data_IF_045239122279
#
_entry.id   IF_045239122279
#
_cell.length_a   1.000
_cell.length_b   1.000
_cell.length_c   1.000
_cell.angle_alpha   90.00
_cell.angle_beta   90.00
_cell.angle_gamma   90.00
#
_symmetry.space_group_name_H-M   'P 1'
#
loop_
_entity.id
_entity.type
_entity.pdbx_description
1 polymer ?
#
# COMPACT_ATOMS: atom_id res chain seq x y z
N UNK A 1 -9.87 -24.85 3.29
CA UNK A 1 -8.88 -24.51 2.38
C UNK A 1 -9.76 -23.56 1.51
N UNK A 2 -10.90 -24.14 1.12
CA UNK A 2 -12.05 -23.87 -0.13
C UNK A 2 -12.19 -22.51 -0.43
N UNK A 3 -13.13 -21.72 0.98
CA UNK A 3 -13.89 -20.99 1.44
C UNK A 3 -13.27 -19.24 1.51
N UNK A 4 -11.70 -19.44 1.41
CA UNK A 4 -11.18 -18.61 1.69
C UNK A 4 -10.94 -17.95 -0.34
N UNK A 5 -10.73 -18.44 -0.83
CA UNK A 5 -10.53 -18.20 -2.34
C UNK A 5 -11.88 -18.13 -3.52
N UNK A 6 -12.74 -18.75 -2.70
CA UNK A 6 -14.17 -17.98 -3.58
C UNK A 6 -14.86 -16.73 -3.23
N UNK A 7 -14.51 -16.21 -1.92
CA UNK A 7 -14.89 -14.43 -1.90
C UNK A 7 -14.31 -13.83 -2.61
N UNK A 8 -13.25 -14.16 -3.25
CA UNK A 8 -12.15 -13.43 -4.22
C UNK A 8 -12.59 -13.43 -5.46
N UNK A 9 -13.96 -13.90 -5.95
CA UNK A 9 -14.31 -14.24 -6.88
C UNK A 9 -14.63 -12.92 -7.71
N UNK A 10 -15.66 -12.32 -6.92
CA UNK A 10 -16.65 -10.70 -7.47
C UNK A 10 -15.97 -9.92 -6.72
N UNK A 11 -15.81 -8.70 -7.63
CA UNK A 11 -15.52 -7.31 -7.28
C UNK A 11 -16.87 -6.65 -6.97
N UNK A 12 -16.69 -6.19 -5.70
CA UNK A 12 -17.76 -5.19 -5.76
C UNK A 12 -18.04 -4.30 -6.45
N UNK A 13 -19.30 -3.46 -6.63
CA UNK A 13 -20.21 -3.50 -7.19
C UNK A 13 -21.28 -2.28 -7.27
N UNK A 14 -21.33 -0.97 -7.64
CA UNK A 14 -22.02 -0.42 -7.49
C UNK A 14 -21.75 1.06 -6.79
N UNK A 15 -22.33 1.92 -6.24
CA UNK A 15 -22.58 3.71 -5.43
C UNK A 15 -22.98 3.94 -4.28
N UNK A 16 -23.98 2.95 -3.82
CA UNK A 16 -24.74 3.34 -2.93
C UNK A 16 -23.97 3.59 -1.71
N UNK A 17 -23.07 2.57 -1.16
CA UNK A 17 -22.19 2.66 0.28
C UNK A 17 -21.03 3.70 -0.23
N UNK A 18 -20.79 4.19 -1.41
CA UNK A 18 -19.55 5.24 -1.38
C UNK A 18 -19.62 5.87 -0.58
N UNK A 19 -18.44 7.09 0.02
CA UNK A 19 -18.49 7.98 0.82
C UNK A 19 -18.00 9.18 -0.06
N UNK A 20 -18.27 10.41 0.55
CA UNK A 20 -18.19 11.43 -0.51
C UNK A 20 -17.77 12.17 0.82
N UNK A 21 -16.24 13.60 0.36
CA UNK A 21 -16.30 14.40 1.07
C UNK A 21 -16.03 16.20 0.60
N UNK A 22 -17.26 16.90 0.69
CA UNK A 22 -17.42 18.26 -0.38
C UNK A 22 -17.34 18.22 -1.34
N UNK A 23 -18.27 16.89 -1.86
CA UNK A 23 -18.60 16.48 -3.51
C UNK A 23 -17.61 15.78 -3.95
N UNK A 24 -16.16 15.43 -3.45
CA UNK A 24 -14.94 15.13 -3.60
C UNK A 24 -15.51 13.09 -3.23
N UNK A 25 -15.82 12.14 -4.88
CA UNK A 25 -15.67 10.69 -4.40
C UNK A 25 -14.57 10.03 -3.04
N UNK A 26 -14.47 9.27 -1.46
CA UNK A 26 -13.51 9.04 -1.24
C UNK A 26 -13.12 7.81 -2.15
N UNK A 27 -11.91 7.77 -2.49
CA UNK A 27 -11.11 6.65 -2.78
C UNK A 27 -9.80 6.14 -2.68
N UNK A 28 -9.59 4.87 -1.92
CA UNK A 28 -8.64 4.32 -1.46
C UNK A 28 -7.35 3.14 -2.39
N UNK A 29 -6.45 2.92 -1.88
CA UNK A 29 -5.64 1.85 -2.37
C UNK A 29 -4.56 1.84 -1.93
N UNK A 30 -3.50 0.67 -2.85
CA UNK A 30 -2.29 0.51 -1.70
C UNK A 30 -1.14 0.78 -3.21
N UNK A 31 0.06 0.88 -2.64
CA UNK A 31 1.34 0.82 -3.59
C UNK A 31 1.67 -0.32 -3.10
N UNK A 32 1.46 -1.25 -4.09
CA UNK A 32 1.95 -2.77 -2.92
C UNK A 32 3.45 -2.93 -3.68
N UNK A 33 4.68 -3.38 -2.91
CA UNK A 33 5.95 -3.34 -3.02
C UNK A 33 6.43 -5.23 -2.48
N UNK A 34 7.15 -5.29 -2.88
CA UNK A 34 7.69 -6.51 -2.29
C UNK A 34 9.89 -6.57 -2.43
N UNK A 35 10.08 -6.81 -1.82
CA UNK A 35 12.03 -6.92 -1.55
C UNK A 35 12.29 -8.23 -2.65
N UNK A 36 13.25 -7.55 -3.77
CA UNK A 36 13.61 -8.65 -4.48
C UNK A 36 15.17 -9.70 -3.76
N UNK A 37 14.62 -10.87 -3.92
CA UNK A 37 15.36 -12.17 -2.95
C UNK A 37 17.17 -11.73 -2.75
N UNK A 38 17.32 -11.45 -3.90
CA UNK A 38 18.97 -11.36 -4.47
C UNK A 38 19.26 -9.83 -4.71
N UNK A 39 19.51 -8.90 -3.43
CA UNK A 39 20.31 -7.44 -3.47
C UNK A 39 21.47 -8.07 -2.85
N UNK A 40 22.68 -7.97 -4.18
CA UNK A 40 24.08 -7.95 -3.56
C UNK A 40 24.47 -6.43 -2.50
N UNK A 41 24.77 -6.75 -1.77
CA UNK A 41 24.83 -5.58 -0.60
C UNK A 41 25.88 -3.90 -1.46
N UNK A 42 25.58 -4.00 -2.77
CA UNK A 42 26.28 -2.78 -3.27
C UNK A 42 25.38 -1.79 -3.88
N UNK A 43 23.87 -2.28 -4.01
CA UNK A 43 23.04 -1.20 -4.57
C UNK A 43 22.36 -0.63 -4.03
N UNK A 44 22.00 0.34 -4.81
CA UNK A 44 20.91 1.72 -4.13
C UNK A 44 19.67 1.40 -3.46
N UNK A 45 19.46 1.37 -2.32
CA UNK A 45 18.70 1.57 -1.47
C UNK A 45 17.26 0.86 -2.32
N UNK A 46 16.87 1.66 -3.38
CA UNK A 46 15.54 1.59 -3.74
C UNK A 46 15.33 0.30 -5.03
N UNK A 47 16.73 0.19 -5.72
CA UNK A 47 16.62 -1.20 -6.47
C UNK A 47 16.12 -2.33 -5.45
N UNK A 48 16.41 -2.66 -4.18
CA UNK A 48 16.23 -3.14 -3.31
C UNK A 48 14.77 -4.14 -3.00
N UNK A 49 13.85 -3.01 -3.70
CA UNK A 49 12.41 -3.47 -3.82
C UNK A 49 11.75 -3.01 -5.47
N UNK A 50 10.82 -4.07 -5.10
CA UNK A 50 10.11 -3.46 -6.81
C UNK A 50 8.46 -2.94 -6.33
N UNK A 51 7.33 -2.69 -7.36
CA UNK A 51 6.37 -2.14 -7.27
C UNK A 51 5.26 -2.97 -8.07
N UNK A 52 4.25 -2.92 -7.66
CA UNK A 52 2.92 -3.56 -8.63
C UNK A 52 2.10 -2.28 -9.00
N UNK A 53 2.47 -2.51 -10.38
CA UNK A 53 1.27 -1.28 -10.90
C UNK A 53 0.06 -1.98 -11.99
N UNK A 54 -0.91 -1.31 -12.04
CA UNK A 54 -1.99 -2.59 -13.05
C UNK A 54 -2.56 -1.94 -14.24
N UNK A 55 -2.65 -2.59 -15.18
CA UNK A 55 -3.33 -1.53 -16.43
C UNK A 55 -4.38 -1.18 -16.14
N UNK A 56 -4.86 0.05 -16.68
CA UNK A 56 -6.42 0.69 -17.02
C UNK A 56 -7.18 -0.65 -17.16
N UNK A 57 -8.72 -0.24 -16.75
CA UNK A 57 -9.89 -1.39 -16.77
C UNK A 57 -10.45 -0.94 -18.83
N UNK A 58 -10.22 -0.06 -18.74
CA UNK A 58 -10.55 0.45 -20.61
C UNK A 58 -9.35 0.82 -21.28
N UNK A 59 -9.38 0.12 -22.30
CA UNK A 59 -8.40 0.93 -23.60
C UNK A 59 -7.66 1.87 -23.50
N UNK A 60 -6.44 2.22 -22.47
CA UNK A 60 -5.87 3.12 -22.69
C UNK A 60 -4.60 3.37 -22.17
N UNK A 61 -3.53 4.72 -21.99
CA UNK A 61 -1.87 5.13 -21.76
C UNK A 61 -1.92 4.89 -20.32
N UNK A 62 -0.82 3.96 -19.77
CA UNK A 62 -0.62 4.40 -18.75
C UNK A 62 -0.62 3.26 -17.53
N UNK A 63 0.08 3.38 -16.50
CA UNK A 63 -0.42 2.24 -15.44
C UNK A 63 -0.81 2.76 -13.74
N UNK A 64 -1.22 2.34 -13.36
CA UNK A 64 -1.87 3.07 -12.33
C UNK A 64 -1.44 1.81 -10.66
N UNK A 65 -1.66 2.60 -9.30
CA UNK A 65 -1.94 1.77 -8.37
C UNK A 65 -2.88 1.45 -8.36
N UNK A 66 -3.68 -0.12 -7.61
CA UNK A 66 -4.43 0.19 -7.46
C UNK A 66 -5.56 0.50 -6.07
N UNK A 67 -7.09 0.59 -6.68
CA UNK A 67 -7.47 1.52 -5.91
C UNK A 67 -9.14 1.94 -6.39
N UNK A 68 -9.91 1.68 -5.30
CA UNK A 68 -11.23 1.97 -5.71
C UNK A 68 -12.01 2.59 -4.56
N UNK A 69 -13.21 2.64 -4.72
CA UNK A 69 -14.74 3.08 -3.70
C UNK A 69 -14.17 2.58 -2.11
N UNK A 70 -13.90 3.86 -1.37
CA UNK A 70 -14.08 3.85 0.22
C UNK A 70 -15.39 3.69 0.71
N UNK A 71 -16.03 1.96 1.24
CA UNK A 71 -17.38 1.82 1.61
C UNK A 71 -17.57 2.45 2.79
N UNK A 72 -18.83 2.94 3.19
CA UNK A 72 -19.97 3.21 4.85
C UNK A 72 -19.52 1.63 5.55
N UNK A 73 -19.63 0.43 5.36
CA UNK A 73 -19.21 -0.68 5.96
C UNK A 73 -17.78 -1.38 6.67
N UNK A 74 -17.01 -0.63 5.78
CA UNK A 74 -15.65 -1.18 6.28
C UNK A 74 -15.17 0.00 6.36
N UNK A 75 -13.69 -0.68 6.89
CA UNK A 75 -12.18 0.31 7.61
C UNK A 75 -11.85 0.65 6.08
N UNK A 76 -11.06 1.81 6.28
CA UNK A 76 -10.42 2.41 5.42
C UNK A 76 -9.08 1.35 4.72
N UNK A 77 -8.18 0.62 5.93
CA UNK A 77 -7.66 -0.33 5.60
C UNK A 77 -7.98 -1.43 5.27
N UNK A 78 -9.51 -2.17 5.59
CA UNK A 78 -10.05 -3.21 4.86
C UNK A 78 -10.21 -2.92 3.59
N UNK A 79 -10.79 -1.49 3.45
CA UNK A 79 -10.95 -0.98 1.81
C UNK A 79 -9.90 -0.80 0.98
N UNK A 80 -8.77 -0.60 1.26
CA UNK A 80 -7.48 -0.70 0.53
C UNK A 80 -6.96 -1.94 0.35
N UNK A 81 -6.92 -3.20 1.40
CA UNK A 81 -6.67 -4.65 1.29
C UNK A 81 -7.71 -5.04 0.36
N UNK A 82 -9.18 -4.52 -0.13
CA UNK A 82 -10.31 -5.33 -0.63
C UNK A 82 -9.57 -4.58 -2.36
N UNK A 83 -9.97 -3.64 -2.51
CA UNK A 83 -9.49 -2.60 -3.77
C UNK A 83 -8.02 -3.55 -4.68
N UNK A 84 -7.14 -3.84 -3.87
CA UNK A 84 -5.98 -4.13 -3.96
C UNK A 84 -6.05 -5.52 -4.70
N UNK A 85 -6.98 -6.46 -3.93
CA UNK A 85 -7.28 -8.32 -4.49
C UNK A 85 -7.91 -7.79 -5.83
N UNK A 86 -9.01 -6.98 -5.51
CA UNK A 86 -10.26 -6.91 -6.63
C UNK A 86 -9.53 -6.44 -7.87
N UNK A 87 -8.27 -5.77 -7.97
CA UNK A 87 -8.02 -4.82 -9.05
C UNK A 87 -6.45 -5.63 -9.45
N UNK A 88 -5.56 -5.95 -8.45
CA UNK A 88 -3.99 -6.62 -8.78
C UNK A 88 -4.18 -8.17 -8.49
N UNK A 89 -5.09 -8.93 -7.57
CA UNK A 89 -4.86 -9.91 -6.86
C UNK A 89 -3.68 -10.04 -6.22
N UNK A 90 -3.49 -9.44 -5.53
CA UNK A 90 -2.26 -9.35 -4.49
C UNK A 90 -2.75 -9.67 -3.05
N UNK A 91 -1.77 -9.45 -1.84
CA UNK A 91 -2.58 -9.85 -0.41
C UNK A 91 -1.53 -9.96 0.07
N UNK A 92 -1.27 -8.78 1.82
CA UNK A 92 -0.60 -8.71 2.33
C UNK A 92 -0.84 -7.89 3.19
N UNK A 93 0.21 -7.90 4.41
CA UNK A 93 0.35 -6.39 5.55
C UNK A 93 0.28 -4.49 4.56
N UNK A 94 -1.09 -4.60 5.21
CA UNK A 94 -1.22 -2.78 4.98
C UNK A 94 -0.31 -2.22 6.09
N UNK A 95 0.47 -1.29 5.45
CA UNK A 95 1.24 -0.44 6.89
C UNK A 95 0.51 0.79 7.00
N UNK A 96 0.81 1.79 7.65
CA UNK A 96 0.49 2.94 8.37
C UNK A 96 0.46 4.04 6.80
N UNK A 97 -0.85 4.68 6.32
CA UNK A 97 -1.21 5.62 5.32
C UNK A 97 0.22 6.59 4.76
N UNK A 98 0.47 6.75 3.73
CA UNK A 98 1.65 7.22 3.18
C UNK A 98 0.93 8.33 2.64
N UNK A 99 -0.41 9.24 2.53
CA UNK A 99 -0.65 10.29 2.72
C UNK A 99 -2.42 10.28 1.84
N UNK A 100 -2.55 11.41 1.96
CA UNK A 100 -4.13 11.66 0.56
C UNK A 100 -3.84 12.65 -0.26
N UNK A 101 -3.84 12.46 -1.52
CA UNK A 101 -4.01 13.01 -2.64
C UNK A 101 -5.41 13.55 -3.33
N UNK A 102 -5.43 14.67 -4.42
CA UNK A 102 -6.77 15.47 -4.53
C UNK A 102 -6.37 14.99 -6.05
N UNK A 103 -7.16 14.72 -6.49
CA UNK A 103 -6.99 14.68 -8.42
C UNK A 103 -8.25 14.45 -8.73
N UNK A 104 -8.36 14.00 -9.93
CA UNK A 104 -9.58 13.98 -10.88
C UNK A 104 -9.68 13.07 -12.48
N UNK A 105 -10.79 12.24 -12.60
CA UNK A 105 -10.80 11.49 -13.46
C UNK A 105 -10.02 12.24 -14.88
N UNK A 106 -10.52 11.59 -15.91
CA UNK A 106 -9.43 12.26 -17.16
C UNK A 106 -10.36 13.29 -17.74
N UNK A 107 -11.55 13.23 -17.32
CA UNK A 107 -12.81 14.27 -17.99
C UNK A 107 -13.17 15.28 -17.21
N UNK A 108 -12.42 15.40 -16.12
CA UNK A 108 -12.43 16.32 -15.18
C UNK A 108 -13.95 16.97 -14.34
N UNK A 109 -14.75 15.65 -14.66
CA UNK A 109 -16.10 16.05 -13.86
C UNK A 109 -16.37 15.35 -12.67
N UNK A 110 -15.10 14.44 -12.36
CA UNK A 110 -15.34 13.74 -11.10
C UNK A 110 -14.25 13.89 -10.32
N UNK A 111 -14.09 14.77 -8.94
CA UNK A 111 -13.07 14.81 -8.55
C UNK A 111 -12.77 13.88 -7.28
N UNK A 112 -11.40 13.38 -6.59
CA UNK A 112 -11.33 12.80 -5.62
C UNK A 112 -10.68 12.79 -4.55
N UNK A 113 -10.81 12.53 -3.41
CA UNK A 113 -9.81 12.20 -2.24
C UNK A 113 -9.37 10.98 -2.19
N UNK A 114 -8.35 10.65 -2.23
CA UNK A 114 -7.35 9.42 -2.79
C UNK A 114 -6.74 9.40 -1.61
N UNK A 115 -6.90 8.36 -0.90
CA UNK A 115 -5.37 7.68 0.39
C UNK A 115 -5.08 6.66 -0.32
N UNK A 116 -4.04 6.57 0.02
CA UNK A 116 -2.61 5.88 -0.34
C UNK A 116 -1.68 5.20 0.53
N UNK A 117 -1.94 3.96 1.01
CA UNK A 117 -1.02 2.97 2.00
C UNK A 117 0.21 1.99 1.18
N UNK A 118 1.05 1.76 1.95
CA UNK A 118 1.47 0.78 1.52
C UNK A 118 1.00 -0.52 1.76
N UNK A 119 1.20 -1.70 0.83
CA UNK A 119 1.20 -3.13 0.61
C UNK A 119 2.55 -4.10 0.60
N UNK A 120 2.83 -4.17 2.07
CA UNK A 120 3.80 -5.70 2.15
C UNK A 120 3.09 -7.04 1.35
N UNK A 121 3.75 -6.97 0.24
CA UNK A 121 3.44 -8.55 -0.48
C UNK A 121 3.67 -9.41 0.30
N UNK A 122 3.14 -9.96 0.89
CA UNK A 122 3.32 -11.36 1.34
C UNK A 122 2.46 -12.52 0.29
N UNK A 123 1.23 -12.77 -0.44
CA UNK A 123 0.79 -13.76 -1.52
C UNK A 123 0.89 -13.11 -2.78
N UNK A 124 0.63 -13.56 -4.20
CA UNK A 124 0.18 -13.34 -5.44
C UNK A 124 -0.85 -14.28 -5.64
N UNK A 125 -1.89 -13.81 -5.85
CA UNK A 125 -2.99 -14.85 -6.18
C UNK A 125 -3.72 -15.64 -7.88
N UNK A 126 -3.32 -16.48 -8.11
CA UNK A 126 -3.55 -17.09 -9.65
C UNK A 126 -5.09 -16.47 -10.11
N UNK A 127 -5.73 -16.69 -9.42
CA UNK A 127 -7.35 -16.00 -9.90
C UNK A 127 -8.21 -14.73 -8.74
N UNK A 128 -8.02 -13.58 -9.41
CA UNK A 128 -9.06 -12.53 -8.61
C UNK A 128 -10.06 -12.18 -9.55
N UNK A 129 -10.65 -11.03 -8.75
CA UNK A 129 -11.91 -10.29 -9.47
C UNK A 129 -12.06 -9.89 -10.69
N UNK A 130 -10.62 -8.76 -10.94
CA UNK A 130 -10.66 -7.94 -12.38
C UNK A 130 -9.56 -8.70 -13.44
N UNK A 131 -9.14 -10.09 -13.26
CA UNK A 131 -8.10 -10.39 -13.91
C UNK A 131 -8.33 -10.59 -15.04
N UNK A 132 -9.86 -10.25 -15.69
CA UNK A 132 -9.56 -10.47 -17.51
C UNK A 132 -9.97 -9.32 -17.61
N UNK A 133 -9.85 -7.97 -16.91
CA UNK A 133 -9.61 -6.44 -17.57
C UNK A 133 -9.06 -5.90 -16.74
N UNK A 134 -7.97 -6.47 -16.07
CA UNK A 134 -6.56 -5.53 -15.56
C UNK A 134 -5.84 -6.69 -15.40
N UNK A 135 -4.12 -5.79 -16.16
CA UNK A 135 -3.29 -6.60 -16.13
C UNK A 135 -2.04 -6.25 -14.95
N UNK A 136 -1.57 -7.08 -13.93
CA UNK A 136 -0.57 -6.61 -13.03
C UNK A 136 0.87 -6.43 -13.26
N UNK A 137 1.43 -5.97 -13.12
CA UNK A 137 3.03 -5.75 -13.43
C UNK A 137 4.13 -5.26 -12.43
N UNK A 138 4.82 -6.36 -11.88
CA UNK A 138 5.76 -5.92 -11.38
C UNK A 138 7.13 -4.77 -11.70
N UNK A 139 7.18 -4.15 -11.09
CA UNK A 139 8.36 -3.37 -12.13
C UNK A 139 9.17 -2.27 -10.81
N UNK A 140 10.98 -2.22 -11.13
CA UNK A 140 11.46 -0.91 -10.12
C UNK A 140 10.75 0.27 -10.22
N UNK A 141 11.13 1.10 -9.27
CA UNK A 141 10.69 1.97 -8.82
C UNK A 141 11.10 3.21 -10.00
N UNK A 142 12.22 2.95 -9.73
CA UNK A 142 13.05 4.11 -11.88
C UNK A 142 12.03 4.09 -13.14
N UNK A 143 11.63 2.76 -13.19
CA UNK A 143 10.94 2.20 -14.33
C UNK A 143 9.00 2.99 -14.11
N UNK A 144 8.58 2.66 -12.43
CA UNK A 144 7.36 2.97 -11.90
C UNK A 144 7.35 4.42 -12.26
N UNK A 145 8.48 5.20 -12.02
CA UNK A 145 8.53 6.72 -11.92
C UNK A 145 8.01 7.31 -13.64
N UNK A 146 8.66 6.43 -14.56
CA UNK A 146 8.83 6.82 -16.01
C UNK A 146 7.02 6.59 -16.07
N UNK A 147 6.63 5.62 -15.76
CA UNK A 147 5.30 5.22 -16.17
C UNK A 147 3.81 5.93 -15.47
N UNK A 148 3.90 6.20 -14.34
CA UNK A 148 3.16 7.36 -13.62
C UNK A 148 3.10 8.86 -14.59
N UNK A 149 2.25 9.04 -15.24
CA UNK A 149 1.80 9.71 -15.73
C UNK A 149 1.65 11.09 -14.68
N UNK A 150 0.48 10.74 -13.58
CA UNK A 150 0.03 11.47 -12.77
C UNK A 150 0.98 12.09 -11.95
N UNK A 151 0.99 13.76 -11.42
CA UNK A 151 1.58 14.15 -10.28
C UNK A 151 1.81 13.72 -8.57
N UNK A 152 0.44 13.48 -8.35
CA UNK A 152 0.15 12.54 -7.37
C UNK A 152 0.69 10.95 -7.34
N UNK A 153 0.77 10.41 -8.46
CA UNK A 153 0.85 9.38 -8.19
C UNK A 153 2.74 9.26 -7.79
N UNK A 154 3.18 9.88 -9.07
CA UNK A 154 4.68 10.08 -8.47
C UNK A 154 4.94 10.78 -7.29
N UNK A 155 4.15 11.41 -6.42
CA UNK A 155 4.18 11.89 -5.19
C UNK A 155 4.28 10.80 -4.21
N UNK A 156 3.31 9.79 -4.49
CA UNK A 156 2.46 8.99 -3.48
C UNK A 156 4.06 7.72 -3.36
N UNK A 157 4.40 7.45 -4.62
CA UNK A 157 5.79 6.63 -4.89
C UNK A 157 7.14 7.28 -3.90
N UNK A 158 7.63 8.43 -3.80
CA UNK A 158 8.23 9.03 -3.84
C UNK A 158 8.47 8.93 -2.21
N UNK A 159 6.91 9.10 -1.32
CA UNK A 159 7.01 8.94 -0.18
C UNK A 159 6.83 7.70 0.39
N UNK A 160 6.45 7.07 -0.36
CA UNK A 160 6.86 4.90 -0.25
C UNK A 160 8.61 4.84 -0.56
N UNK A 161 9.30 5.50 -1.28
CA UNK A 161 10.89 5.46 -1.46
C UNK A 161 11.34 5.90 -0.06
N UNK A 162 11.31 7.38 0.38
CA UNK A 162 11.63 7.60 1.44
C UNK A 162 11.70 6.69 2.67
N UNK A 163 10.33 6.32 2.31
CA UNK A 163 10.00 6.00 4.06
C UNK A 163 10.72 4.54 4.06
N UNK A 164 10.35 3.63 3.03
CA UNK A 164 11.50 2.16 2.99
C UNK A 164 12.99 2.56 2.95
N UNK A 165 13.56 3.59 2.18
CA UNK A 165 14.81 3.64 2.31
C UNK A 165 15.34 3.88 3.70
N UNK A 166 14.40 4.86 4.46
CA UNK A 166 15.09 5.28 5.65
C UNK A 166 15.27 4.27 6.85
N UNK A 167 13.95 3.48 6.65
CA UNK A 167 14.35 1.85 7.27
C UNK A 167 15.25 1.46 6.73
N UNK A 168 15.77 0.87 5.48
CA UNK A 168 17.02 0.17 5.56
C UNK A 168 17.95 1.07 5.84
N UNK A 169 18.51 2.29 6.16
CA UNK A 169 19.49 2.99 6.51
C UNK A 169 19.70 2.32 8.20
N UNK A 170 18.06 2.53 8.88
CA UNK A 170 18.44 2.17 10.45
C UNK A 170 18.98 0.75 10.67
N UNK A 171 18.26 -0.14 9.87
CA UNK A 171 18.81 -1.65 10.12
C UNK A 171 20.27 -2.06 9.88
N UNK A 172 20.61 -1.32 8.61
CA UNK A 172 21.97 -1.43 8.08
C UNK A 172 22.97 -0.60 9.40
N UNK A 173 22.93 0.30 10.22
CA UNK A 173 23.18 1.34 11.25
C UNK A 173 23.06 0.26 12.50
N UNK A 174 21.75 -0.34 13.01
CA UNK A 174 22.78 -0.87 14.14
C UNK A 174 23.14 -2.60 14.16
N UNK A 175 23.05 -3.01 12.64
CA UNK A 175 23.82 -4.20 12.04
C UNK A 175 25.18 -4.24 12.67
N UNK A 176 26.26 -2.99 12.58
CA UNK A 176 27.44 -2.46 12.17
C UNK A 176 27.45 -2.32 14.06
N UNK A 177 27.01 -2.52 15.03
CA UNK A 177 27.36 -2.13 16.83
C UNK A 177 26.96 -3.08 17.38
N UNK A 178 26.41 -4.77 16.72
CA UNK A 178 26.54 -6.18 17.60
C UNK A 178 26.33 -6.61 16.51
N UNK A 179 27.36 -7.66 16.75
CA UNK A 179 28.07 -9.01 15.85
C UNK A 179 26.89 -10.23 16.40
N UNK A 180 25.51 -10.14 16.54
CA UNK A 180 24.27 -10.81 16.79
C UNK A 180 23.36 -10.89 15.52
N UNK A 181 23.30 -11.96 14.67
CA UNK A 181 22.32 -12.10 13.46
C UNK A 181 21.11 -12.76 14.71
N UNK A 182 19.85 -11.77 14.55
CA UNK A 182 18.35 -12.36 15.32
C UNK A 182 17.70 -11.95 14.03
N UNK A 183 17.06 -13.09 13.36
CA UNK A 183 15.89 -12.53 12.33
C UNK A 183 14.37 -12.35 13.51
N UNK A 184 14.58 -10.74 13.30
CA UNK A 184 12.95 -10.94 14.01
C UNK A 184 12.37 -10.87 13.39
N UNK A 185 11.02 -11.23 13.42
CA UNK A 185 9.22 -10.59 12.92
C UNK A 185 8.86 -9.71 13.18
N UNK A 186 8.86 -8.86 11.94
CA UNK A 186 7.92 -7.58 11.90
C UNK A 186 6.67 -7.67 12.30
N UNK A 187 6.59 -7.20 13.55
CA UNK A 187 5.08 -7.09 14.02
C UNK A 187 5.10 -5.58 14.67
N UNK A 188 3.91 -4.42 14.28
CA UNK A 188 3.83 -3.96 15.19
C UNK A 188 4.06 -3.60 16.05
N UNK A 189 5.05 -2.55 16.38
CA UNK A 189 5.15 -1.68 18.00
C UNK A 189 4.46 -0.68 17.88
N UNK A 190 3.27 -0.69 18.05
CA UNK A 190 2.24 -0.08 18.92
C UNK A 190 3.18 0.75 20.43
N UNK A 191 3.39 2.00 20.27
CA UNK A 191 3.74 2.97 21.12
C UNK A 191 2.27 3.02 22.22
N UNK A 192 1.95 2.14 22.92
CA UNK A 192 1.35 2.08 24.04
C UNK A 192 2.09 2.84 25.23
N UNK A 193 2.12 4.29 25.61
CA UNK A 193 2.48 4.75 26.07
C UNK A 193 2.07 4.57 27.77
N UNK A 194 2.37 4.01 28.20
CA UNK A 194 2.09 3.54 29.76
C UNK A 194 1.76 5.24 30.83
N UNK A 195 0.93 5.56 31.63
CA UNK A 195 1.62 6.33 32.37
C UNK A 195 2.34 5.93 33.46
N UNK A 196 2.29 7.04 34.14
CA UNK A 196 3.81 7.13 35.23
C UNK A 196 2.99 6.63 36.36
N UNK A 197 3.81 5.22 36.95
CA UNK A 197 3.27 5.32 38.44
C UNK A 197 3.24 6.71 39.30
N UNK A 198 2.50 6.65 39.97
CA UNK A 198 2.85 8.52 40.76
C UNK A 198 3.04 6.94 42.21
N UNK A 199 4.22 7.58 43.39
CA UNK A 199 4.89 7.31 44.06
C UNK A 199 3.91 7.34 45.50
N UNK A 200 3.82 6.43 46.05
CA UNK A 200 3.44 6.37 47.11
C UNK A 200 4.52 7.15 48.47
N UNK A 201 4.04 7.82 48.81
CA UNK A 201 4.90 8.37 50.21
C UNK A 201 3.89 8.23 51.34
N UNK A 202 4.49 7.27 52.12
CA UNK A 202 4.16 7.36 53.33
C UNK A 202 5.08 8.18 53.96
N UNK A 203 4.48 9.29 55.21
CA UNK A 203 4.91 9.61 56.26
C UNK A 203 4.29 10.23 56.70
N UNK A 204 3.70 9.51 58.40
CA UNK A 204 3.09 10.00 59.61
C UNK A 204 1.89 10.90 59.88
#
# INVERSE_FOLDING_TARGET
>A
MELKNMVALVSRSGRHLQRYNKGRRQVVGCIPYRYKDFVELSLVDEDAFEVLLISPQRKGKGLLFPKGGWEKDETIEDAAQRETIEEAGVQGEVECKLGTWYFENKAGDTAYEGHMFPLFVTEELDYWPEKEIRERTWMSVHEARKLCQNGWMKEALEVLVSRLTSQSKRIKGERTSSGRTTILPWGCRAQILSPPLSSSTEEA
#
